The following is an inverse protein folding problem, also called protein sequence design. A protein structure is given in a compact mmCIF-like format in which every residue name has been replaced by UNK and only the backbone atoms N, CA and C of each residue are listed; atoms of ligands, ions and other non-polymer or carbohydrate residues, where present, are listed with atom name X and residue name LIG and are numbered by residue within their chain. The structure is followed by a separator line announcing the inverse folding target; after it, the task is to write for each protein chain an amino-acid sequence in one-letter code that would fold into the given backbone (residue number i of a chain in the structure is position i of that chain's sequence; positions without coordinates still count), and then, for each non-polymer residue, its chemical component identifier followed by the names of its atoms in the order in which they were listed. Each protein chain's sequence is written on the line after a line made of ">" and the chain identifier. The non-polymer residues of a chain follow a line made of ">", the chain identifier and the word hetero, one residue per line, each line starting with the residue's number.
data_IF_230544484191
#
_entry.id   IF_230544484191
#
_cell.length_a   1.000
_cell.length_b   1.000
_cell.length_c   1.000
_cell.angle_alpha   90.00
_cell.angle_beta   90.00
_cell.angle_gamma   90.00
#
_symmetry.space_group_name_H-M   'P 1'
#
loop_
_entity.id
_entity.type
_entity.pdbx_description
1 polymer ?
#
# COMPACT_ATOMS: atom_id res chain seq x y z
N UNK A 1 -12.06 -17.08 -4.80
CA UNK A 1 -11.91 -15.86 -4.08
C UNK A 1 -10.53 -15.95 -3.82
N UNK A 2 -9.97 -14.70 -4.71
CA UNK A 2 -8.44 -14.16 -4.41
C UNK A 2 -8.59 -13.52 -3.17
N UNK A 3 -7.77 -14.57 -1.90
CA UNK A 3 -7.78 -13.73 -0.84
C UNK A 3 -6.55 -12.07 -1.24
N UNK A 4 -7.33 -11.25 0.24
CA UNK A 4 -6.74 -10.09 -0.12
C UNK A 4 -5.30 -10.31 0.20
N UNK A 5 -4.17 -9.97 -0.74
CA UNK A 5 -3.02 -9.69 -0.63
C UNK A 5 -2.45 -8.72 0.50
N UNK A 6 -2.05 -8.98 1.52
CA UNK A 6 -1.46 -8.11 2.50
C UNK A 6 0.31 -8.23 2.16
N UNK A 7 0.63 -6.95 1.10
CA UNK A 7 1.76 -6.93 1.26
C UNK A 7 2.81 -6.33 2.07
N UNK A 8 2.31 -4.95 2.81
CA UNK A 8 2.62 -4.64 3.92
C UNK A 8 2.94 -5.24 4.98
N UNK A 9 2.08 -6.35 5.40
CA UNK A 9 2.69 -7.45 6.32
C UNK A 9 3.99 -8.26 6.18
N UNK A 10 4.23 -8.25 4.81
CA UNK A 10 5.32 -9.35 4.33
C UNK A 10 6.53 -8.48 4.34
N UNK A 11 6.45 -6.89 3.89
CA UNK A 11 6.94 -6.24 3.92
C UNK A 11 7.76 -5.69 5.51
N UNK A 12 6.34 -5.35 6.12
CA UNK A 12 7.07 -5.18 7.66
C UNK A 12 7.72 -6.53 8.35
N UNK A 13 7.66 -7.91 8.24
CA UNK A 13 8.31 -9.20 8.02
C UNK A 13 9.99 -9.39 7.67
N UNK A 14 9.89 -8.55 6.55
CA UNK A 14 11.33 -8.36 6.18
C UNK A 14 11.99 -6.48 6.68
N UNK A 15 11.36 -5.83 7.75
CA UNK A 15 11.69 -5.08 8.43
C UNK A 15 11.20 -3.61 7.78
N UNK A 16 10.93 -3.70 6.69
CA UNK A 16 10.17 -2.34 6.08
C UNK A 16 9.51 -1.42 7.02
N UNK A 17 8.56 -0.44 6.30
CA UNK A 17 7.65 0.19 6.78
C UNK A 17 6.24 -0.53 5.75
N UNK A 18 5.34 -0.98 6.49
CA UNK A 18 4.08 -1.33 6.14
C UNK A 18 2.92 -0.35 6.12
N UNK A 19 1.98 -0.54 4.97
CA UNK A 19 1.05 0.73 5.05
C UNK A 19 -0.23 0.10 4.42
N UNK A 20 -1.34 -0.58 5.07
CA UNK A 20 -2.64 -1.03 4.26
C UNK A 20 -3.46 -0.11 4.24
N UNK A 21 -4.00 0.25 2.87
CA UNK A 21 -4.85 1.23 2.55
C UNK A 21 -6.44 0.90 1.63
N UNK A 22 -7.36 0.90 2.61
CA UNK A 22 -8.41 0.79 1.87
C UNK A 22 -9.55 1.84 0.91
N UNK A 23 -9.33 3.28 1.17
CA UNK A 23 -9.41 4.48 1.19
C UNK A 23 -8.62 5.85 0.47
N UNK A 24 -8.77 6.09 -0.54
CA UNK A 24 -8.09 6.82 -1.57
C UNK A 24 -7.84 8.33 -0.30
N UNK A 25 -8.68 8.76 0.27
CA UNK A 25 -8.50 9.84 1.38
C UNK A 25 -6.89 9.92 2.18
N UNK A 26 -6.32 8.43 2.63
CA UNK A 26 -5.44 7.86 3.63
C UNK A 26 -3.92 7.81 2.45
N UNK A 27 -4.00 7.91 1.35
CA UNK A 27 -3.10 7.78 0.67
C UNK A 27 -2.25 8.95 0.44
N UNK A 28 -2.28 9.84 0.78
CA UNK A 28 -1.22 11.21 1.28
C UNK A 28 -0.74 11.25 2.47
N UNK A 29 -1.34 10.63 3.74
CA UNK A 29 -0.73 10.92 4.98
C UNK A 29 0.00 9.76 4.85
N UNK A 30 -0.68 8.30 4.52
CA UNK A 30 -0.04 6.90 3.84
C UNK A 30 1.56 7.64 3.74
N UNK A 31 1.69 8.22 2.82
CA UNK A 31 3.01 8.48 1.71
C UNK A 31 4.10 9.48 2.82
N UNK A 32 3.27 10.41 3.47
CA UNK A 32 3.93 11.28 4.56
C UNK A 32 4.78 10.24 5.55
N UNK A 33 3.83 9.31 6.39
CA UNK A 33 4.91 7.94 7.09
C UNK A 33 5.99 7.35 6.59
N UNK A 34 5.42 6.49 5.49
CA UNK A 34 6.22 5.89 4.68
C UNK A 34 7.55 6.81 4.57
N UNK A 35 7.72 7.98 3.93
CA UNK A 35 9.04 8.82 3.78
C UNK A 35 9.72 9.45 5.24
N UNK A 36 8.89 9.41 6.36
CA UNK A 36 9.72 9.90 7.42
C UNK A 36 10.06 9.10 8.19
N UNK A 37 9.74 7.44 7.53
CA UNK A 37 10.20 6.51 8.52
C UNK A 37 11.70 5.90 8.25
N UNK A 38 12.44 7.03 7.64
CA UNK A 38 13.67 6.28 6.68
C UNK A 38 13.74 4.94 6.45
N UNK A 39 13.01 4.25 6.01
CA UNK A 39 13.35 2.69 5.91
C UNK A 39 12.75 2.62 4.73
N UNK A 40 12.61 1.41 4.02
CA UNK A 40 12.07 1.13 2.31
C UNK A 40 10.89 0.60 3.35
N UNK A 41 9.57 1.16 2.44
CA UNK A 41 8.07 0.92 2.15
C UNK A 41 7.35 0.12 1.54
N UNK A 42 6.29 -0.43 1.94
CA UNK A 42 5.59 -1.17 1.12
C UNK A 42 4.45 -0.36 1.50
N UNK A 43 3.20 0.81 0.52
CA UNK A 43 1.97 1.24 0.35
C UNK A 43 1.06 -0.04 -0.32
N UNK A 44 0.76 -0.51 0.32
CA UNK A 44 -0.31 -1.56 -0.32
C UNK A 44 -1.91 -0.85 -0.29
N UNK A 45 -2.21 -0.31 -1.68
CA UNK A 45 -3.34 0.26 -1.47
C UNK A 45 -4.14 -0.16 -2.29
N UNK A 46 -5.67 -0.74 -2.16
CA UNK A 46 -6.85 -1.68 -2.19
C UNK A 46 -7.52 -0.49 -3.47
N UNK A 47 -7.15 -0.84 -4.13
CA UNK A 47 -8.08 -0.62 -5.54
C UNK A 47 -9.17 -1.40 -6.67
N UNK A 48 -10.26 -0.73 -6.95
CA UNK A 48 -11.34 -1.35 -7.68
C UNK A 48 -10.66 -1.60 -8.97
N UNK A 49 -10.56 -3.29 -9.90
CA UNK A 49 -10.00 -3.43 -10.95
C UNK A 49 -10.64 -3.42 -12.20
N UNK A 50 -10.35 -1.63 -12.44
CA UNK A 50 -11.26 -1.73 -13.70
C UNK A 50 -10.19 -2.01 -14.71
N UNK A 51 -10.65 -1.63 -16.05
CA UNK A 51 -10.16 -2.52 -17.35
C UNK A 51 -8.75 -1.20 -17.26
N UNK A 52 -7.88 -1.61 -18.15
CA UNK A 52 -6.86 -0.15 -18.46
C UNK A 52 -7.94 0.70 -19.50
N UNK A 53 -7.35 1.98 -19.27
CA UNK A 53 -8.04 3.33 -19.56
C UNK A 53 -7.36 2.65 -21.63
N UNK A 54 -8.41 2.35 -22.44
CA UNK A 54 -8.33 2.46 -24.00
C UNK A 54 -7.91 4.38 -24.22
N UNK A 55 -6.78 4.93 -24.26
CA UNK A 55 -6.60 6.05 -25.30
C UNK A 55 -6.10 5.51 -26.61
#
# INVERSE_FOLDING_TARGET
>A
MLLVARYDLEAEAMGAHGEFLTEAADLRPALERAMASGKSACVNVMIEGLPAPVV
#
